data_IF_977767713972
#
_entry.id   IF_977767713972
#
_cell.length_a   1.000
_cell.length_b   1.000
_cell.length_c   1.000
_cell.angle_alpha   90.00
_cell.angle_beta   90.00
_cell.angle_gamma   90.00
#
_symmetry.space_group_name_H-M   'P 1'
#
loop_
_entity.id
_entity.type
_entity.pdbx_description
1 polymer ?
#
# COMPACT_ATOMS: atom_id res chain seq x y z
N UNK A 1 -6.19 -5.78 30.28
CA UNK A 1 -5.28 -5.61 28.87
C UNK A 1 -4.41 -6.77 29.24
N UNK A 2 -3.60 -6.25 30.65
CA UNK A 2 -3.07 -8.07 30.69
C UNK A 2 -3.41 -9.16 30.73
N UNK A 3 -4.47 -9.52 31.08
CA UNK A 3 -5.17 -11.27 30.90
C UNK A 3 -5.22 -11.23 29.53
N UNK A 4 -5.49 -10.91 28.56
CA UNK A 4 -5.25 -10.57 27.33
C UNK A 4 -3.80 -10.84 26.77
N UNK A 5 -2.95 -10.56 27.13
CA UNK A 5 -1.15 -10.68 26.50
C UNK A 5 -0.44 -11.70 27.30
N UNK A 6 -1.22 -11.98 28.57
CA UNK A 6 -0.60 -13.22 28.82
C UNK A 6 -1.07 -14.59 28.18
N UNK A 7 -1.73 -14.31 27.46
CA UNK A 7 -2.70 -15.48 27.24
C UNK A 7 -2.40 -15.91 25.21
N UNK A 8 -1.54 -14.92 24.86
CA UNK A 8 -0.99 -14.46 23.35
C UNK A 8 -0.02 -15.44 23.33
N UNK A 9 0.28 -15.90 21.85
CA UNK A 9 1.39 -16.57 21.22
C UNK A 9 2.49 -16.01 21.59
N UNK A 10 3.76 -16.08 22.23
CA UNK A 10 4.95 -15.30 22.50
C UNK A 10 6.12 -15.63 21.32
N UNK A 11 6.93 -14.68 20.68
CA UNK A 11 8.40 -15.39 20.16
C UNK A 11 8.98 -14.07 20.26
N UNK A 12 10.32 -14.35 20.98
CA UNK A 12 11.51 -13.62 21.41
C UNK A 12 12.44 -13.61 20.19
N UNK A 13 12.66 -12.36 19.20
CA UNK A 13 13.48 -12.48 18.25
C UNK A 13 14.66 -12.77 18.77
N UNK A 14 15.47 -14.03 18.26
CA UNK A 14 16.81 -14.73 18.44
C UNK A 14 17.66 -14.04 18.11
N UNK A 15 17.86 -13.25 16.95
CA UNK A 15 18.73 -12.50 16.16
C UNK A 15 18.84 -11.21 16.88
N UNK A 16 18.06 -10.94 17.54
CA UNK A 16 17.91 -9.82 18.29
C UNK A 16 18.62 -9.60 19.85
N UNK A 17 19.02 -10.56 20.23
CA UNK A 17 20.02 -11.43 21.76
C UNK A 17 18.95 -11.27 22.71
N UNK A 18 17.20 -11.34 21.98
CA UNK A 18 16.69 -11.67 23.13
C UNK A 18 15.73 -9.88 23.27
N UNK A 19 16.91 -9.26 22.52
CA UNK A 19 16.16 -7.22 23.19
C UNK A 19 14.84 -7.35 22.48
N UNK A 20 14.00 -8.07 21.99
CA UNK A 20 12.72 -8.24 21.50
C UNK A 20 11.56 -8.94 21.68
N UNK A 21 10.23 -9.23 22.52
CA UNK A 21 9.75 -10.05 22.67
C UNK A 21 8.33 -9.72 21.96
N UNK A 22 7.64 -10.24 20.75
CA UNK A 22 7.12 -9.98 20.12
C UNK A 22 5.33 -11.02 20.25
N UNK A 23 4.57 -10.54 20.49
CA UNK A 23 3.07 -11.21 20.83
C UNK A 23 2.27 -11.46 19.72
N UNK A 24 1.34 -12.20 19.26
CA UNK A 24 0.87 -12.45 18.49
C UNK A 24 -1.24 -12.30 18.87
N UNK A 25 -1.60 -11.13 18.43
CA UNK A 25 -2.76 -10.57 18.62
C UNK A 25 -3.98 -10.69 17.48
N UNK A 26 -5.03 -11.36 17.44
CA UNK A 26 -6.23 -11.04 16.26
C UNK A 26 -5.08 -11.78 14.74
N UNK A 27 -4.48 -12.30 14.73
CA UNK A 27 -3.57 -13.18 13.63
C UNK A 27 -2.28 -12.71 13.61
N UNK A 28 -1.56 -11.08 14.00
CA UNK A 28 -1.07 -10.58 13.59
C UNK A 28 0.29 -10.42 15.06
N UNK A 29 1.69 -10.03 14.46
CA UNK A 29 2.75 -9.84 15.71
C UNK A 29 2.82 -8.98 15.97
N UNK A 30 3.09 -8.37 17.34
CA UNK A 30 3.47 -7.15 17.80
C UNK A 30 4.08 -7.05 18.87
N UNK A 31 5.06 -6.15 19.01
CA UNK A 31 5.36 -5.81 20.38
C UNK A 31 3.98 -5.37 21.71
N UNK A 32 4.24 -5.68 22.83
CA UNK A 32 3.15 -5.20 23.98
C UNK A 32 2.66 -4.47 23.27
N UNK A 33 3.46 -3.22 23.88
CA UNK A 33 3.06 -1.40 24.22
C UNK A 33 1.55 -1.29 22.64
N UNK A 34 2.01 -1.57 21.67
CA UNK A 34 1.48 -1.87 20.49
C UNK A 34 0.26 -2.61 20.19
N UNK A 35 -0.04 -3.50 20.71
CA UNK A 35 -1.26 -4.55 21.28
C UNK A 35 -2.36 -3.36 22.37
N UNK A 36 -1.81 -3.32 23.41
CA UNK A 36 -2.34 -2.30 24.37
C UNK A 36 -3.32 -1.03 22.84
N UNK A 37 -2.32 -0.08 22.54
CA UNK A 37 -2.70 0.96 21.86
C UNK A 37 -3.32 0.13 20.24
N UNK A 38 -3.50 -1.00 20.41
CA UNK A 38 -4.44 -1.23 19.33
C UNK A 38 -5.74 -1.72 19.81
N UNK A 39 -5.95 -2.14 21.19
CA UNK A 39 -7.11 -2.53 21.56
C UNK A 39 -7.75 -1.13 21.93
N UNK A 40 -6.63 -0.42 22.60
CA UNK A 40 -7.63 1.24 22.94
C UNK A 40 -8.02 1.78 21.75
N UNK A 41 -7.32 1.88 20.68
CA UNK A 41 -8.37 2.19 19.19
C UNK A 41 -9.22 2.00 19.07
N UNK A 42 -9.36 0.29 19.07
CA UNK A 42 -10.55 -0.37 18.63
C UNK A 42 -11.37 0.20 19.78
N UNK A 43 -11.73 0.50 20.61
CA UNK A 43 -12.40 0.70 21.76
C UNK A 43 -13.03 2.17 21.92
N UNK A 44 -12.13 3.15 21.53
CA UNK A 44 -11.99 4.76 21.69
C UNK A 44 -12.01 5.72 20.83
N UNK A 45 -11.80 4.87 19.73
CA UNK A 45 -11.28 5.62 18.84
C UNK A 45 -13.15 5.84 17.78
N UNK A 46 -13.39 6.98 17.39
CA UNK A 46 -14.52 7.12 16.42
C UNK A 46 -14.13 8.43 15.29
N UNK A 47 -14.38 7.55 14.00
CA UNK A 47 -13.73 8.20 12.80
C UNK A 47 -15.14 9.36 12.85
N UNK A 48 -14.21 10.17 12.04
CA UNK A 48 -15.40 11.32 11.45
C UNK A 48 -14.92 11.40 9.71
N UNK A 49 -16.26 11.61 9.42
CA UNK A 49 -16.40 11.40 7.99
C UNK A 49 -15.25 11.87 6.83
N UNK A 50 -14.90 13.01 7.64
CA UNK A 50 -13.28 13.84 6.79
C UNK A 50 -11.75 13.12 6.84
N UNK A 51 -11.72 11.85 7.84
CA UNK A 51 -10.88 11.09 8.10
C UNK A 51 -10.10 10.56 6.55
N UNK A 52 -8.90 10.46 6.71
CA UNK A 52 -8.20 10.27 5.38
C UNK A 52 -6.86 9.41 6.39
N UNK A 53 -7.08 7.98 6.41
CA UNK A 53 -6.46 7.28 6.94
C UNK A 53 -4.94 7.14 6.24
N UNK A 54 -3.89 7.41 6.47
CA UNK A 54 -2.30 6.77 5.75
C UNK A 54 -1.98 5.39 6.24
N UNK A 55 -2.25 4.20 5.59
CA UNK A 55 -2.22 2.90 6.55
C UNK A 55 -0.73 2.13 5.62
N UNK A 56 0.19 1.32 6.21
CA UNK A 56 1.28 0.98 5.62
C UNK A 56 1.75 -0.32 6.55
N UNK A 57 2.04 -1.58 5.94
CA UNK A 57 2.93 -1.94 6.60
C UNK A 57 3.97 -1.28 7.09
N UNK A 58 5.00 -1.76 8.28
CA UNK A 58 6.32 -0.99 8.14
C UNK A 58 7.32 -1.27 7.45
N UNK A 59 7.74 -0.22 6.94
CA UNK A 59 9.18 -0.19 6.31
C UNK A 59 9.10 0.09 4.82
N UNK A 60 7.15 0.20 4.33
CA UNK A 60 7.35 0.13 3.01
C UNK A 60 6.67 1.97 2.31
N UNK A 61 7.52 2.87 3.46
CA UNK A 61 7.53 3.69 2.90
C UNK A 61 6.81 5.19 3.45
N UNK A 62 5.96 4.89 4.67
CA UNK A 62 5.28 5.56 5.90
C UNK A 62 5.89 6.89 6.01
N UNK A 63 6.87 6.71 6.41
CA UNK A 63 7.45 8.59 6.28
C UNK A 63 7.43 9.45 5.25
N UNK A 64 7.46 8.98 4.16
CA UNK A 64 7.48 9.42 3.03
C UNK A 64 5.93 9.63 2.25
N UNK A 65 5.20 8.75 2.94
CA UNK A 65 3.82 8.97 2.17
C UNK A 65 3.27 9.98 3.62
N UNK A 66 3.30 10.22 4.39
CA UNK A 66 3.24 11.20 5.63
C UNK A 66 2.98 12.35 4.66
N UNK A 67 4.62 12.74 4.85
CA UNK A 67 5.40 13.88 4.64
C UNK A 67 4.61 14.50 3.32
N UNK A 68 4.13 13.52 2.44
CA UNK A 68 3.84 14.01 1.00
C UNK A 68 2.15 14.15 1.22
N UNK A 69 1.58 13.12 2.01
CA UNK A 69 0.37 13.86 2.64
C UNK A 69 -0.09 14.83 3.39
N UNK A 70 0.97 15.03 4.23
CA UNK A 70 0.88 16.88 4.93
C UNK A 70 1.33 17.89 4.45
N UNK A 71 2.27 17.57 3.39
CA UNK A 71 2.64 18.63 2.35
C UNK A 71 0.99 18.87 1.25
N UNK A 72 0.82 17.98 0.99
CA UNK A 72 -0.67 18.34 0.26
C UNK A 72 -1.50 19.18 0.89
N UNK A 73 -2.17 18.32 1.84
CA UNK A 73 -2.85 18.78 2.73
C UNK A 73 -2.89 20.83 3.51
N UNK A 74 -1.40 20.77 3.38
CA UNK A 74 -1.56 21.99 4.24
C UNK A 74 -0.95 22.87 3.66
N UNK A 75 -0.54 22.66 2.15
CA UNK A 75 0.55 23.51 1.25
C UNK A 75 -0.41 24.74 1.26
N UNK A 76 -1.92 25.03 1.37
CA UNK A 76 -2.36 26.63 1.46
C UNK A 76 -2.35 27.00 2.88
N UNK A 77 -1.85 26.44 4.27
CA UNK A 77 -2.06 27.20 5.26
C UNK A 77 -0.81 27.90 5.70
N UNK A 78 0.55 27.45 4.84
CA UNK A 78 2.06 27.89 5.56
C UNK A 78 2.62 28.56 4.34
N UNK A 79 1.99 29.45 3.89
CA UNK A 79 2.13 30.28 2.16
C UNK A 79 3.39 32.03 2.85
N UNK A 80 2.66 32.26 4.54
CA UNK A 80 3.81 32.95 4.79
C UNK A 80 5.07 32.48 5.88
N UNK A 81 4.64 30.73 6.08
CA UNK A 81 5.42 30.51 7.44
C UNK A 81 6.63 28.98 6.76
N UNK A 82 7.76 28.99 7.03
CA UNK A 82 8.21 27.43 6.84
C UNK A 82 7.20 26.55 6.98
N UNK A 83 7.33 25.38 6.25
CA UNK A 83 6.12 24.12 6.37
C UNK A 83 6.91 23.39 7.39
N UNK A 84 5.65 23.03 8.76
CA UNK A 84 6.17 22.30 9.56
C UNK A 84 7.15 20.97 9.32
N UNK A 85 7.31 20.10 8.00
CA UNK A 85 8.54 19.56 7.45
C UNK A 85 9.59 19.87 7.63
N UNK A 86 10.05 21.13 7.61
CA UNK A 86 11.76 21.73 7.86
C UNK A 86 11.74 21.32 9.70
N UNK A 87 10.73 21.03 10.60
CA UNK A 87 11.12 21.61 11.54
C UNK A 87 10.99 20.25 12.93
N UNK A 88 9.87 19.65 12.20
CA UNK A 88 9.20 18.74 12.67
C UNK A 88 9.28 17.23 12.24
N UNK A 89 9.26 15.77 12.46
CA UNK A 89 9.37 14.93 11.70
C UNK A 89 8.25 14.52 11.20
N UNK A 90 7.88 14.20 10.27
CA UNK A 90 7.06 13.96 9.40
C UNK A 90 5.99 12.39 10.22
N UNK A 91 6.20 12.05 11.36
CA UNK A 91 5.58 11.23 11.86
C UNK A 91 5.11 11.35 13.31
N UNK A 92 5.50 12.75 13.26
CA UNK A 92 5.22 13.77 14.58
C UNK A 92 3.90 14.82 13.88
N UNK A 93 4.01 15.11 12.32
CA UNK A 93 2.77 15.74 11.94
C UNK A 93 1.74 15.26 11.61
N UNK A 94 1.71 13.87 11.03
CA UNK A 94 0.21 13.17 11.50
C UNK A 94 0.35 11.58 12.81
N UNK A 95 -0.94 12.12 13.09
CA UNK A 95 -0.77 11.04 14.27
C UNK A 95 -0.28 9.67 14.34
N UNK A 96 -0.51 8.72 15.16
CA UNK A 96 -0.98 7.20 15.04
C UNK A 96 -1.77 6.58 15.63
N UNK A 97 -2.92 6.39 15.25
CA UNK A 97 -4.15 5.72 15.77
C UNK A 97 -3.73 4.24 16.92
N UNK A 98 -2.87 3.51 16.75
CA UNK A 98 -2.26 2.97 17.55
C UNK A 98 -1.79 3.68 18.62
N UNK A 99 -1.30 4.71 18.96
CA UNK A 99 -0.33 5.51 19.79
C UNK A 99 -0.38 6.94 20.74
N UNK A 100 -1.23 7.86 19.43
CA UNK A 100 -1.52 8.91 19.54
C UNK A 100 -2.65 9.85 19.47
N UNK A 101 -3.79 9.08 20.37
CA UNK A 101 -5.08 8.71 20.14
C UNK A 101 -5.89 10.50 20.37
N UNK A 102 -4.99 10.97 21.62
CA UNK A 102 -5.21 12.16 22.08
C UNK A 102 -5.11 13.28 21.47
N UNK A 103 -3.83 13.11 20.61
CA UNK A 103 -3.62 13.80 19.97
C UNK A 103 -4.34 13.81 18.26
N UNK A 104 -5.26 12.58 17.63
CA UNK A 104 -5.64 12.92 16.81
C UNK A 104 -7.40 13.34 17.31
N UNK A 105 -7.75 13.52 18.78
CA UNK A 105 -9.08 14.01 19.41
C UNK A 105 -8.84 15.60 19.29
N UNK A 106 -7.46 16.06 19.64
CA UNK A 106 -7.19 17.15 19.82
C UNK A 106 -7.30 17.98 18.10
N UNK A 107 -6.83 17.17 17.01
CA UNK A 107 -6.77 17.62 16.24
C UNK A 107 -8.09 17.47 14.90
N UNK A 108 -9.08 16.77 15.54
CA UNK A 108 -11.06 16.37 15.23
C UNK A 108 -11.26 18.12 15.67
N UNK A 109 -10.96 17.97 17.07
CA UNK A 109 -11.58 19.39 17.81
C UNK A 109 -10.82 20.95 17.13
N UNK A 110 -9.89 20.79 16.97
CA UNK A 110 -9.42 22.09 16.23
C UNK A 110 -9.37 21.56 14.63
N UNK A 111 -10.24 20.88 14.46
CA UNK A 111 -10.21 20.89 12.74
C UNK A 111 -8.86 21.39 11.94
N UNK A 112 -7.81 21.15 12.41
CA UNK A 112 -6.57 20.79 12.06
C UNK A 112 -6.61 20.80 10.30
N UNK A 113 -6.49 19.32 10.41
CA UNK A 113 -6.34 18.86 9.29
C UNK A 113 -6.65 16.97 9.31
N UNK A 114 -7.53 16.17 8.39
CA UNK A 114 -7.97 14.97 8.29
C UNK A 114 -7.00 14.18 8.40
N UNK A 115 -5.66 13.94 8.17
CA UNK A 115 -4.97 13.05 8.28
C UNK A 115 -4.44 11.87 9.76
N UNK A 116 -4.95 11.20 9.92
CA UNK A 116 -4.29 9.94 10.76
C UNK A 116 -3.75 8.81 10.20
N UNK A 117 -2.62 7.88 11.08
CA UNK A 117 -2.01 6.58 10.43
C UNK A 117 -2.05 6.22 11.04
N UNK A 118 -1.81 4.75 10.65
CA UNK A 118 -1.84 3.56 11.31
C UNK A 118 -0.84 2.12 10.69
N UNK A 119 -0.14 1.17 11.36
CA UNK A 119 0.35 0.34 10.81
C UNK A 119 -0.62 -0.83 11.16
N UNK A 120 -1.74 -0.69 11.71
CA UNK A 120 -2.61 -1.71 11.99
C UNK A 120 -3.01 -2.33 10.49
N UNK A 121 -3.01 -4.23 10.62
CA UNK A 121 -3.84 -5.12 9.59
C UNK A 121 -5.46 -4.33 9.26
N UNK A 122 -5.79 -4.24 8.05
CA UNK A 122 -7.29 -4.08 7.94
C UNK A 122 -8.39 -4.61 8.96
N UNK A 123 -8.02 -5.86 9.21
CA UNK A 123 -9.22 -6.76 10.11
C UNK A 123 -8.74 -5.84 11.67
N UNK A 124 -7.76 -5.33 11.97
CA UNK A 124 -7.82 -4.97 12.99
C UNK A 124 -7.79 -3.57 13.47
N UNK A 125 -8.62 -2.65 12.27
CA UNK A 125 -8.55 -1.17 11.83
C UNK A 125 -10.35 -1.34 13.48
N UNK A 126 -10.41 -0.27 14.06
CA UNK A 126 -11.87 -0.04 14.35
C UNK A 126 -13.15 0.30 13.88
N UNK A 127 -13.93 -0.36 14.34
CA UNK A 127 -15.14 -0.99 13.71
C UNK A 127 -15.91 0.69 13.68
N UNK A 128 -15.54 1.68 13.81
CA UNK A 128 -16.21 3.00 13.33
C UNK A 128 -15.48 3.21 11.94
N UNK A 129 -13.76 3.05 11.47
CA UNK A 129 -13.47 3.34 10.39
C UNK A 129 -13.22 2.60 9.41
N UNK A 130 -13.89 0.82 9.97
CA UNK A 130 -14.25 -0.23 8.65
C UNK A 130 -15.55 0.35 8.32
N UNK A 131 -16.71 0.56 9.21
CA UNK A 131 -17.83 0.93 8.52
C UNK A 131 -18.30 2.57 7.73
N UNK A 132 -17.16 3.24 8.11
CA UNK A 132 -17.25 4.65 7.32
C UNK A 132 -16.89 4.63 6.10
N UNK A 133 -17.14 5.80 5.18
CA UNK A 133 -16.48 6.11 4.20
C UNK A 133 -15.30 6.98 4.23
N UNK A 134 -14.74 7.29 5.38
CA UNK A 134 -12.89 7.40 5.35
C UNK A 134 -12.28 7.02 4.21
N UNK A 135 -11.70 8.17 3.57
CA UNK A 135 -10.93 7.69 2.50
C UNK A 135 -9.24 6.71 3.42
N UNK A 136 -8.90 5.72 2.84
CA UNK A 136 -7.69 5.03 2.91
C UNK A 136 -6.59 5.10 2.04
N UNK A 137 -5.24 5.80 2.34
CA UNK A 137 -4.51 5.85 1.72
C UNK A 137 -3.31 4.39 1.97
N UNK A 138 -3.43 3.14 1.10
CA UNK A 138 -2.34 2.53 1.57
C UNK A 138 -1.26 1.88 0.41
N UNK A 139 -0.04 2.57 0.99
CA UNK A 139 1.05 1.90 0.51
C UNK A 139 2.08 0.61 0.92
N UNK A 140 2.57 0.18 -0.16
CA UNK A 140 3.33 -1.28 -0.13
C UNK A 140 4.37 -0.85 -0.94
N UNK A 141 5.53 -2.12 -0.40
CA UNK A 141 6.71 -2.27 -1.15
C UNK A 141 7.19 -3.54 -1.72
N UNK A 142 8.27 -3.79 -2.46
CA UNK A 142 8.61 -4.97 -2.75
C UNK A 142 8.98 -5.84 -1.27
N UNK A 143 8.60 -6.68 -1.22
CA UNK A 143 9.18 -7.46 0.00
C UNK A 143 10.65 -7.93 0.45
N UNK A 144 11.41 -8.01 -0.45
CA UNK A 144 12.52 -8.30 -0.51
C UNK A 144 13.27 -7.11 -0.06
N UNK A 145 12.94 -5.90 -0.29
CA UNK A 145 13.83 -4.30 0.38
C UNK A 145 12.69 -4.47 1.81
N UNK A 146 11.82 -4.51 1.99
CA UNK A 146 10.94 -4.70 3.63
C UNK A 146 11.61 -5.56 4.18
N UNK A 147 12.02 -6.72 4.11
CA UNK A 147 12.73 -7.34 5.02
C UNK A 147 14.26 -6.94 5.26
N UNK A 148 15.25 -6.55 4.23
CA UNK A 148 15.86 -5.51 4.73
C UNK A 148 15.92 -4.44 5.57
N UNK A 149 14.83 -3.34 4.81
CA UNK A 149 14.30 -2.38 5.40
C UNK A 149 14.53 -2.56 7.54
N UNK A 150 13.62 -3.37 7.38
CA UNK A 150 13.20 -4.00 9.06
C UNK A 150 14.23 -4.50 9.29
N UNK A 151 14.90 -5.29 9.01
CA UNK A 151 16.37 -5.95 9.93
C UNK A 151 16.89 -4.86 10.53
N UNK A 152 17.50 -3.90 9.75
CA UNK A 152 18.43 -2.88 9.75
C UNK A 152 17.88 -1.50 10.61
N UNK A 153 16.52 -1.62 10.78
CA UNK A 153 16.09 -0.76 11.67
C UNK A 153 15.58 -1.52 13.11
N UNK A 154 15.67 -2.57 12.87
CA UNK A 154 15.21 -3.07 14.46
C UNK A 154 16.66 -2.82 15.02
N UNK A 155 17.86 -3.22 14.05
CA UNK A 155 19.12 -3.32 14.67
C UNK A 155 19.24 -1.91 15.54
N UNK A 156 19.36 -0.64 15.05
CA UNK A 156 19.31 0.87 15.51
C UNK A 156 18.19 0.63 16.57
N UNK A 157 17.15 0.39 16.20
CA UNK A 157 16.02 0.12 17.43
C UNK A 157 16.30 -0.60 18.90
N UNK A 158 16.83 -1.39 18.71
CA UNK A 158 17.57 -2.00 19.76
C UNK A 158 18.82 -2.10 20.18
N UNK A 159 19.82 -0.97 19.09
CA UNK A 159 21.01 -0.55 19.79
C UNK A 159 22.05 -1.59 19.33
N UNK A 160 21.92 -3.06 18.46
CA UNK A 160 22.68 -4.03 17.86
C UNK A 160 23.59 -3.51 16.99
N UNK A 161 24.86 -4.34 17.44
CA UNK A 161 25.49 -4.40 16.12
C UNK A 161 25.12 -5.61 14.82
N UNK A 162 25.62 -5.60 13.49
CA UNK A 162 25.07 -6.21 12.43
C UNK A 162 26.04 -7.40 12.69
N UNK A 163 26.98 -7.56 13.55
CA UNK A 163 28.20 -8.52 13.97
C UNK A 163 27.26 -9.59 14.72
N UNK A 164 26.47 -9.06 15.37
CA UNK A 164 25.89 -9.31 16.75
C UNK A 164 24.54 -10.12 16.45
N UNK A 165 24.10 -10.26 14.72
CA UNK A 165 22.51 -9.97 14.97
C UNK A 165 22.32 -10.66 12.99
N UNK A 166 22.62 -11.99 13.08
CA UNK A 166 22.94 -12.92 11.72
C UNK A 166 21.26 -12.58 10.96
N UNK A 167 21.98 -11.84 9.68
CA UNK A 167 20.63 -11.50 8.66
C UNK A 167 19.62 -13.09 8.74
N UNK A 168 20.32 -13.77 8.45
CA UNK A 168 19.82 -15.41 7.57
C UNK A 168 18.82 -15.39 8.82
N UNK A 169 19.31 -15.52 10.49
CA UNK A 169 17.68 -15.79 10.94
C UNK A 169 16.74 -14.77 10.76
N UNK A 170 17.09 -13.63 10.85
CA UNK A 170 16.06 -12.43 10.98
C UNK A 170 14.99 -12.81 9.36
N UNK A 171 15.98 -13.19 8.52
CA UNK A 171 15.17 -13.22 7.46
C UNK A 171 14.05 -14.62 7.21
N UNK A 172 14.50 -15.51 8.19
CA UNK A 172 13.34 -16.87 8.16
C UNK A 172 12.55 -16.45 9.32
N UNK A 173 12.52 -15.55 10.55
CA UNK A 173 11.60 -15.70 11.06
C UNK A 173 10.68 -14.46 10.62
N UNK A 174 11.05 -13.37 9.46
CA UNK A 174 10.10 -12.39 8.42
C UNK A 174 9.63 -13.66 7.66
N UNK A 175 10.06 -14.51 7.11
CA UNK A 175 9.34 -15.30 6.30
C UNK A 175 8.31 -16.11 6.61
N UNK A 176 8.22 -16.77 8.04
CA UNK A 176 7.13 -17.38 8.82
C UNK A 176 6.25 -16.16 9.70
N UNK A 177 6.21 -15.12 8.97
CA UNK A 177 5.24 -13.87 9.48
C UNK A 177 5.66 -13.00 10.53
N UNK A 178 6.90 -13.41 11.54
CA UNK A 178 7.62 -13.08 12.60
C UNK A 178 8.04 -11.78 12.21
N UNK A 179 7.23 -10.25 12.58
CA UNK A 179 7.66 -9.11 12.02
C UNK A 179 6.77 -8.66 12.99
N UNK A 180 6.94 -6.78 12.75
CA UNK A 180 6.09 -5.88 13.88
C UNK A 180 4.93 -5.69 12.45
N UNK A 181 4.09 -6.05 13.17
CA UNK A 181 2.22 -6.02 12.08
C UNK A 181 2.13 -7.13 10.80
N UNK A 182 3.61 -8.22 11.00
CA UNK A 182 3.43 -9.09 10.44
C UNK A 182 2.27 -10.56 10.59
N UNK A 183 2.38 -10.92 9.65
CA UNK A 183 2.57 -11.09 8.52
C UNK A 183 2.52 -10.39 7.26
N UNK A 184 3.51 -10.10 6.48
CA UNK A 184 3.39 -9.33 5.68
C UNK A 184 2.22 -9.07 4.92
N UNK A 185 3.00 -10.80 3.95
CA UNK A 185 1.27 -10.37 2.82
C UNK A 185 0.13 -10.75 2.99
N UNK A 186 -0.15 -11.27 4.39
CA UNK A 186 -1.73 -11.28 4.95
C UNK A 186 -2.06 -9.56 5.43
N UNK A 187 -1.54 -8.86 5.93
CA UNK A 187 -1.49 -7.23 5.85
C UNK A 187 -1.81 -6.64 4.47
N UNK A 188 -1.00 -6.75 3.57
CA UNK A 188 -0.70 -6.41 2.12
C UNK A 188 -2.84 -6.96 1.18
N UNK A 189 -2.93 -8.21 1.75
CA UNK A 189 -3.81 -9.10 0.98
C UNK A 189 -5.48 -8.18 1.64
N UNK A 190 -5.12 -8.00 3.05
CA UNK A 190 -6.67 -7.61 3.38
C UNK A 190 -6.99 -6.07 3.11
N UNK A 191 -5.85 -5.38 2.93
CA UNK A 191 -6.31 -3.62 2.10
C UNK A 191 -6.48 -4.00 1.00
N UNK A 192 -6.25 -5.44 -0.01
CA UNK A 192 -5.97 -5.19 -1.27
C UNK A 192 -7.92 -6.05 -1.24
N UNK A 193 -8.27 -6.53 -0.60
CA UNK A 193 -9.56 -7.22 -0.59
C UNK A 193 -10.79 -5.91 -0.32
N UNK A 194 -10.29 -5.34 0.24
CA UNK A 194 -11.06 -4.49 1.30
C UNK A 194 -11.50 -3.03 0.21
N UNK A 195 -10.20 -2.98 -0.96
CA UNK A 195 -10.39 -2.53 -2.27
C UNK A 195 -11.30 -2.81 -3.24
N UNK A 196 -10.84 -3.83 -3.44
CA UNK A 196 -12.15 -4.58 -4.48
C UNK A 196 -13.39 -4.47 -4.37
N UNK A 197 -13.89 -4.78 -2.54
CA UNK A 197 -15.09 -4.44 -1.96
C UNK A 197 -15.88 -3.42 -2.06
N UNK A 198 -14.94 -2.37 -1.95
CA UNK A 198 -15.60 -0.82 -1.94
C UNK A 198 -14.27 0.05 -2.62
N UNK A 199 -14.99 0.11 -4.42
CA UNK A 199 -13.79 0.53 -5.21
C UNK A 199 -14.09 2.10 -5.22
N UNK A 200 -13.24 2.91 -4.76
CA UNK A 200 -13.08 4.11 -4.85
C UNK A 200 -12.39 4.49 -3.49
N UNK A 201 -12.55 3.49 -2.50
CA UNK A 201 -12.36 3.95 -0.24
C UNK A 201 -10.91 4.09 -0.29
N UNK A 202 -10.11 3.39 -1.18
CA UNK A 202 -8.54 2.71 -0.97
C UNK A 202 -7.75 2.73 -2.37
N UNK A 203 -7.31 4.02 -1.53
CA UNK A 203 -5.77 4.29 -3.04
C UNK A 203 -4.82 3.75 -2.78
N UNK A 204 -4.53 2.42 -3.66
CA UNK A 204 -3.27 1.52 -3.12
C UNK A 204 -1.97 1.96 -4.16
N UNK A 205 -1.10 2.16 -3.23
CA UNK A 205 0.47 2.91 -3.76
C UNK A 205 1.36 1.82 -3.68
N UNK A 206 2.35 1.72 -4.77
CA UNK A 206 2.99 1.19 -4.87
C UNK A 206 4.64 2.23 -4.57
N UNK A 207 5.23 1.80 -3.54
CA UNK A 207 6.83 2.25 -3.31
C UNK A 207 7.57 2.72 -4.56
N UNK A 208 7.81 1.68 -5.50
CA UNK A 208 8.62 1.85 -6.77
C UNK A 208 7.71 2.63 -7.65
N UNK A 209 6.41 2.57 -8.00
CA UNK A 209 5.89 3.32 -8.73
C UNK A 209 6.21 4.47 -8.86
N UNK A 210 5.74 5.23 -6.92
CA UNK A 210 6.02 6.28 -6.56
C UNK A 210 7.30 6.90 -7.14
N UNK A 211 8.14 6.06 -6.71
CA UNK A 211 9.27 6.53 -6.96
C UNK A 211 10.06 7.09 -8.33
N UNK A 212 9.51 6.04 -8.78
CA UNK A 212 9.65 6.46 -10.32
C UNK A 212 9.04 7.02 -11.21
N UNK A 213 7.47 7.56 -11.04
CA UNK A 213 6.50 8.78 -11.45
C UNK A 213 6.20 9.77 -10.40
N UNK A 214 6.91 10.34 -9.46
CA UNK A 214 6.41 11.06 -8.59
C UNK A 214 5.10 12.00 -8.55
N UNK A 215 5.38 12.73 -9.83
CA UNK A 215 4.53 13.63 -10.25
C UNK A 215 3.45 13.68 -10.48
N UNK A 216 3.09 12.04 -11.21
CA UNK A 216 1.66 11.83 -11.27
C UNK A 216 1.33 11.00 -9.99
N UNK A 217 1.93 10.85 -9.11
CA UNK A 217 1.60 9.69 -7.83
C UNK A 217 0.79 10.47 -6.84
N UNK A 218 1.73 12.19 -6.72
CA UNK A 218 1.43 13.02 -5.94
C UNK A 218 0.24 13.44 -6.10
N UNK A 219 0.00 13.90 -7.66
CA UNK A 219 -1.06 14.42 -7.73
C UNK A 219 -2.48 13.27 -7.92
N UNK A 220 -2.48 12.28 -7.93
CA UNK A 220 -3.30 11.01 -7.70
C UNK A 220 -3.77 11.11 -5.92
N UNK A 221 -2.55 11.33 -5.30
CA UNK A 221 -2.97 11.50 -4.03
C UNK A 221 -3.61 12.60 -3.53
N UNK A 222 -3.13 13.67 -4.22
CA UNK A 222 -4.17 15.19 -3.95
C UNK A 222 -5.24 14.97 -4.33
N UNK A 223 -5.96 14.34 -5.48
CA UNK A 223 -6.83 14.18 -6.24
C UNK A 223 -8.01 13.01 -5.08
N UNK A 224 -7.31 12.09 -4.90
CA UNK A 224 -8.11 11.29 -3.69
C UNK A 224 -8.01 11.74 -2.06
N UNK A 225 -7.63 12.20 -2.07
CA UNK A 225 -7.46 12.92 -0.43
C UNK A 225 -8.52 13.88 -0.60
N UNK A 226 -8.54 14.84 -1.95
CA UNK A 226 -9.44 15.55 -2.06
C UNK A 226 -9.12 17.12 -2.07
N UNK A 227 -7.84 17.52 -2.45
CA UNK A 227 -7.03 18.06 -2.16
C UNK A 227 -6.30 18.49 -3.09
N UNK A 228 -7.05 18.56 -4.41
CA UNK A 228 -6.18 18.63 -6.16
C UNK A 228 -5.56 19.61 -6.40
N UNK A 229 -4.57 19.22 -7.14
CA UNK A 229 -3.90 20.99 -7.25
C UNK A 229 -5.12 21.73 -8.57
N UNK A 230 -4.91 22.23 -8.79
CA UNK A 230 -5.18 23.70 -9.85
C UNK A 230 -4.37 23.25 -10.94
N UNK A 231 -4.27 24.12 -11.99
CA UNK A 231 -3.56 24.33 -13.62
C UNK A 231 -2.75 25.52 -13.09
N UNK A 232 -3.18 26.15 -12.20
CA UNK A 232 -2.04 27.53 -12.02
C UNK A 232 -1.17 26.74 -11.02
N UNK A 233 -1.54 25.97 -9.98
CA UNK A 233 -0.55 25.27 -9.18
C UNK A 233 0.01 24.71 -9.76
N UNK A 234 -0.67 23.45 -10.80
CA UNK A 234 0.53 22.82 -11.45
C UNK A 234 1.63 23.85 -12.60
N UNK A 235 1.51 24.77 -13.00
CA UNK A 235 1.98 25.66 -13.68
C UNK A 235 3.09 26.37 -12.90
N UNK A 236 2.82 26.60 -12.04
CA UNK A 236 3.94 27.23 -10.77
C UNK A 236 4.53 26.29 -10.27
N UNK A 237 4.96 25.15 -10.59
CA UNK A 237 5.57 23.75 -10.05
C UNK A 237 5.41 23.70 -8.57
N UNK A 238 4.01 23.58 -8.09
CA UNK A 238 4.00 23.00 -6.28
C UNK A 238 4.06 21.86 -6.52
N UNK A 239 3.73 20.65 -7.30
CA UNK A 239 3.78 19.59 -7.01
C UNK A 239 5.10 19.50 -6.83
N UNK A 240 5.97 19.53 -7.88
CA UNK A 240 7.70 19.73 -7.81
C UNK A 240 8.29 20.03 -6.34
N UNK A 241 8.04 21.17 -6.33
CA UNK A 241 8.49 22.25 -4.90
C UNK A 241 7.77 20.85 -3.55
N UNK A 242 6.73 20.31 -3.50
CA UNK A 242 6.31 19.07 -2.22
C UNK A 242 6.97 18.12 -2.64
N UNK A 243 7.18 17.57 -3.75
CA UNK A 243 8.36 16.43 -4.00
C UNK A 243 9.42 16.77 -4.03
N UNK A 244 10.37 17.89 -4.13
CA UNK A 244 11.54 17.84 -3.20
C UNK A 244 11.29 18.37 -1.80
N UNK A 245 10.52 19.52 -1.37
CA UNK A 245 10.18 19.14 -0.02
C UNK A 245 10.51 17.56 1.02
N UNK A 246 9.59 16.95 0.36
CA UNK A 246 9.44 15.26 1.17
C UNK A 246 10.10 14.40 0.28
N UNK A 247 11.17 14.71 -0.27
CA UNK A 247 12.24 14.37 -0.75
C UNK A 247 13.35 13.65 0.20
N UNK A 248 13.57 11.97 -0.50
CA UNK A 248 14.80 11.76 0.76
C UNK A 248 15.60 12.23 1.13
N UNK A 249 16.51 13.01 0.02
CA UNK A 249 17.55 13.92 0.43
C UNK A 249 17.85 15.27 1.05
N UNK A 250 16.19 16.45 1.09
CA UNK A 250 15.85 16.98 1.75
C UNK A 250 15.80 16.22 2.99
N UNK A 251 14.95 15.19 3.36
CA UNK A 251 13.87 14.82 4.60
C UNK A 251 15.19 14.21 5.77
N UNK A 252 15.96 13.69 5.52
CA UNK A 252 17.23 12.79 5.98
C UNK A 252 18.25 13.57 6.34
N UNK A 253 18.60 15.15 5.39
CA UNK A 253 18.99 16.17 5.54
C UNK A 253 18.73 17.12 6.40
N UNK A 254 17.80 17.59 7.06
CA UNK A 254 17.20 18.04 8.32
C UNK A 254 17.49 17.96 9.78
N UNK A 255 18.28 19.21 10.24
CA UNK A 255 18.82 18.80 11.70
C UNK A 255 17.56 18.32 12.64
N UNK A 256 16.02 18.41 12.55
CA UNK A 256 15.40 17.39 13.04
C UNK A 256 15.22 15.88 12.80
N UNK A 257 15.37 15.87 11.68
CA UNK A 257 15.66 14.58 11.67
C UNK A 257 17.23 13.85 11.63
N UNK A 258 18.36 14.04 11.64
CA UNK A 258 19.48 14.04 12.06
C UNK A 258 19.99 13.97 13.70
N UNK A 259 19.16 14.63 14.31
CA UNK A 259 19.71 14.47 15.96
C UNK A 259 18.67 14.46 16.91
N UNK A 260 17.19 15.11 16.04
CA UNK A 260 16.34 14.90 17.17
C UNK A 260 15.78 13.26 17.51
N UNK A 261 14.47 13.11 18.50
CA UNK A 261 13.78 11.90 19.14
C UNK A 261 11.98 12.31 18.69
N UNK A 262 11.95 10.90 18.25
CA UNK A 262 10.87 10.81 18.00
C UNK A 262 10.32 10.13 19.14
N UNK A 263 8.99 10.52 20.10
CA UNK A 263 8.33 9.96 21.45
C UNK A 263 9.30 10.41 22.35
N UNK A 264 10.64 11.08 22.14
CA UNK A 264 11.41 11.14 23.38
C UNK A 264 12.85 10.00 23.58
N UNK A 265 11.82 9.05 22.51
CA UNK A 265 12.88 7.49 22.79
C UNK A 265 13.53 7.16 21.39
N UNK A 266 12.94 7.27 20.52
CA UNK A 266 13.31 6.94 19.50
C UNK A 266 14.07 7.86 18.29
N UNK A 267 15.71 7.59 18.23
CA UNK A 267 15.78 8.66 17.14
C UNK A 267 16.01 8.89 16.01
N UNK A 268 15.60 10.24 15.57
CA UNK A 268 14.55 10.28 13.68
C UNK A 268 15.55 9.66 12.83
N UNK A 269 16.93 9.79 13.25
CA UNK A 269 18.02 9.17 11.63
C UNK A 269 17.57 7.90 11.35
N UNK A 270 17.17 7.21 11.95
CA UNK A 270 17.10 5.57 12.01
C UNK A 270 15.31 5.50 11.28
N UNK A 271 14.94 6.51 10.49
CA UNK A 271 13.95 6.36 9.75
C UNK A 271 15.03 6.46 8.33
N UNK A 272 15.76 7.11 8.13
CA UNK A 272 16.23 7.82 6.92
C UNK A 272 17.69 6.37 6.90
N UNK A 273 17.48 5.59 5.76
CA UNK A 273 18.63 4.76 5.61
C UNK A 273 19.54 5.16 4.10
N UNK A 274 18.41 4.25 3.02
CA UNK A 274 19.25 4.53 1.96
C UNK A 274 18.23 5.37 0.76
N UNK A 275 16.74 5.06 1.01
CA UNK A 275 15.54 5.21 0.13
C UNK A 275 16.07 4.77 -1.71
N UNK A 276 16.66 3.15 -1.45
CA UNK A 276 16.82 2.54 -3.08
C UNK A 276 15.56 2.09 -2.83
N UNK A 277 15.32 1.13 -3.75
CA UNK A 277 14.67 0.15 -4.45
C UNK A 277 16.05 -1.46 -4.89
N UNK A 278 15.72 -2.39 -4.88
CA UNK A 278 16.58 -3.54 -5.07
C UNK A 278 18.22 -3.51 -3.96
N UNK A 279 17.89 -2.60 -2.48
CA UNK A 279 19.14 -3.03 -2.30
C UNK A 279 19.02 -4.15 -1.55
N UNK A 280 18.10 -5.18 -1.42
CA UNK A 280 18.31 -6.31 -0.96
C UNK A 280 18.92 -7.26 -1.56
N UNK A 281 19.55 -7.18 -2.87
CA UNK A 281 20.68 -7.66 -3.63
C UNK A 281 22.23 -7.31 -3.19
N UNK A 282 22.14 -6.43 -2.15
CA UNK A 282 23.41 -6.69 -1.18
C UNK A 282 23.38 -7.59 0.14
N UNK A 283 22.01 -7.97 -0.27
CA UNK A 283 22.23 -8.77 1.24
C UNK A 283 21.41 -10.25 1.04
N UNK A 284 20.78 -10.77 -0.09
CA UNK A 284 19.88 -11.70 -0.32
C UNK A 284 20.83 -12.89 -1.01
N UNK A 285 20.95 -13.87 -0.58
CA UNK A 285 21.50 -15.24 -1.50
C UNK A 285 20.77 -15.52 -2.43
N UNK A 286 21.04 -16.35 -3.53
CA UNK A 286 19.95 -16.78 -4.25
C UNK A 286 18.81 -17.82 -4.10
N UNK A 287 19.11 -18.44 -2.91
CA UNK A 287 18.29 -19.26 -2.05
C UNK A 287 16.91 -18.83 -1.25
N UNK A 288 17.72 -17.58 -0.86
CA UNK A 288 16.97 -16.76 0.13
C UNK A 288 15.78 -15.66 -1.13
N UNK A 289 16.24 -15.30 -1.93
CA UNK A 289 15.41 -15.08 -3.25
C UNK A 289 14.27 -15.58 -4.30
N UNK A 290 14.89 -17.03 -4.16
CA UNK A 290 13.70 -18.05 -4.52
C UNK A 290 12.33 -18.81 -3.87
N UNK A 291 13.20 -18.38 -2.54
CA UNK A 291 11.94 -18.26 -1.31
C UNK A 291 11.28 -17.43 -1.11
N UNK A 292 11.54 -16.36 -1.24
CA UNK A 292 10.82 -14.93 -0.75
C UNK A 292 9.83 -15.22 -2.29
N UNK A 293 9.97 -15.63 -3.13
CA UNK A 293 9.68 -15.75 -4.89
C UNK A 293 8.55 -16.87 -4.67
N UNK A 294 8.37 -17.59 -4.12
CA UNK A 294 7.84 -19.18 -3.86
C UNK A 294 6.80 -18.54 -3.11
N UNK A 295 6.87 -18.31 -1.93
CA UNK A 295 6.19 -17.99 -0.86
C UNK A 295 5.20 -16.75 -1.22
N UNK A 296 5.62 -15.27 -2.23
CA UNK A 296 4.98 -14.45 -2.76
C UNK A 296 3.75 -15.34 -3.95
N UNK A 297 4.39 -15.97 -4.62
CA UNK A 297 3.67 -16.80 -5.54
C UNK A 297 2.63 -17.23 -4.54
N UNK A 298 2.90 -18.39 -3.72
CA UNK A 298 2.10 -19.23 -2.90
C UNK A 298 1.01 -18.56 -1.96
N UNK A 299 1.06 -17.31 -2.09
CA UNK A 299 0.15 -16.46 -1.21
C UNK A 299 -0.69 -15.53 -1.61
N UNK A 300 -0.12 -14.82 -2.73
CA UNK A 300 -0.99 -14.00 -3.46
C UNK A 300 -1.38 -14.73 -4.97
N UNK A 301 -1.18 -16.32 -5.16
CA UNK A 301 -1.97 -17.16 -6.07
C UNK A 301 -3.82 -16.59 -5.91
N UNK A 302 -4.26 -16.38 -7.10
CA UNK A 302 -5.70 -15.79 -6.76
C UNK A 302 -6.00 -14.25 -6.88
N UNK A 303 -4.70 -13.76 -6.55
CA UNK A 303 -4.95 -12.22 -6.33
C UNK A 303 -4.24 -11.42 -7.70
N UNK A 304 -4.72 -12.07 -9.07
CA UNK A 304 -4.01 -11.88 -10.41
C UNK A 304 -3.96 -10.19 -10.42
N UNK A 305 -4.64 -9.12 -10.04
CA UNK A 305 -4.57 -7.69 -9.90
C UNK A 305 -3.73 -6.95 -9.12
N UNK A 306 -2.76 -7.76 -8.17
CA UNK A 306 -2.34 -7.20 -7.00
C UNK A 306 -0.94 -6.47 -7.82
N UNK A 307 -0.53 -7.01 -8.96
CA UNK A 307 0.51 -6.27 -9.91
C UNK A 307 0.33 -6.66 -11.14
N UNK A 308 0.99 -5.89 -12.27
CA UNK A 308 0.31 -6.07 -13.33
C UNK A 308 1.25 -7.78 -14.38
N UNK A 309 1.38 -8.38 -13.54
CA UNK A 309 2.00 -9.84 -14.16
C UNK A 309 0.91 -10.77 -14.15
N UNK A 310 0.10 -10.72 -15.28
CA UNK A 310 -0.45 -12.08 -15.66
C UNK A 310 0.52 -13.73 -15.46
N UNK A 311 0.96 -14.04 -14.45
CA UNK A 311 1.23 -15.30 -14.11
C UNK A 311 0.42 -16.38 -15.09
N UNK A 312 0.77 -16.81 -15.99
CA UNK A 312 0.39 -18.07 -16.96
C UNK A 312 1.38 -19.12 -16.29
N UNK A 313 0.92 -20.21 -15.97
CA UNK A 313 1.90 -21.44 -16.14
C UNK A 313 2.17 -21.68 -17.18
N UNK A 314 3.71 -21.97 -17.25
CA UNK A 314 4.69 -22.40 -18.21
C UNK A 314 5.41 -21.53 -18.85
N UNK A 315 7.28 -22.46 -18.03
CA UNK A 315 7.78 -22.38 -19.11
C UNK A 315 8.88 -21.52 -19.31
N UNK A 316 10.07 -21.47 -18.89
CA UNK A 316 11.26 -20.43 -18.99
C UNK A 316 11.25 -19.54 -20.08
N UNK A 317 11.19 -18.01 -19.99
CA UNK A 317 11.46 -17.11 -20.62
C UNK A 317 10.67 -16.43 -20.84
N UNK A 318 11.82 -14.94 -19.92
CA UNK A 318 11.31 -13.50 -20.83
C UNK A 318 10.52 -12.73 -19.96
N UNK A 319 10.07 -12.35 -18.81
CA UNK A 319 8.80 -11.28 -18.79
C UNK A 319 9.00 -9.97 -19.27
N UNK A 320 8.13 -9.72 -20.53
CA UNK A 320 7.63 -8.54 -20.57
C UNK A 320 6.45 -7.65 -19.99
N UNK A 321 6.52 -6.71 -19.49
CA UNK A 321 5.39 -5.72 -18.70
C UNK A 321 4.96 -4.57 -19.75
N UNK A 322 3.59 -4.90 -19.92
CA UNK A 322 2.40 -4.06 -20.47
C UNK A 322 1.93 -3.33 -19.59
N UNK A 323 1.56 -1.99 -20.21
CA UNK A 323 0.95 -1.18 -19.69
C UNK A 323 -0.80 -1.10 -19.34
N UNK A 324 -1.59 -0.87 -18.77
CA UNK A 324 -2.57 -0.09 -18.99
C UNK A 324 -3.15 0.84 -18.72
N UNK A 325 -2.93 1.87 -19.36
CA UNK A 325 -4.07 3.42 -19.10
C UNK A 325 -5.44 2.94 -19.05
N UNK A 326 -5.84 3.55 -17.82
CA UNK A 326 -7.24 3.23 -17.29
C UNK A 326 -7.72 4.36 -17.91
N UNK A 327 -9.04 4.11 -19.69
CA UNK A 327 -9.71 4.59 -19.83
C UNK A 327 -10.92 5.90 -19.83
N UNK A 328 -10.58 6.55 -20.59
CA UNK A 328 -11.73 7.86 -19.87
C UNK A 328 -12.78 7.70 -19.62
N UNK A 329 -13.13 8.66 -18.70
CA UNK A 329 -14.56 9.77 -18.85
C UNK A 329 -15.87 9.41 -19.67
N UNK A 330 -17.03 9.02 -19.24
CA UNK A 330 -17.93 9.67 -19.94
C UNK A 330 -19.26 10.37 -18.96
N UNK A 331 -19.39 11.30 -18.77
CA UNK A 331 -20.45 12.46 -18.49
C UNK A 331 -21.25 12.88 -19.64
N UNK A 332 -22.87 12.75 -19.42
CA UNK A 332 -23.69 13.37 -20.65
C UNK A 332 -24.47 14.69 -19.86
N UNK A 333 -23.97 15.44 -20.42
CA UNK A 333 -24.51 16.10 -20.81
C UNK A 333 -25.86 16.89 -21.96
N UNK A 334 -26.76 17.62 -21.55
CA UNK A 334 -27.99 18.14 -21.90
C UNK A 334 -28.26 18.86 -22.56
N UNK A 335 -29.54 18.33 -23.72
CA UNK A 335 -30.21 19.30 -24.14
C UNK A 335 -30.05 20.57 -25.41
N UNK A 336 -30.66 20.96 -26.69
CA UNK A 336 -32.25 20.16 -27.17
C UNK A 336 -32.32 20.07 -28.72
N UNK A 337 -33.44 19.43 -29.01
CA UNK A 337 -34.56 19.25 -30.38
C UNK A 337 -33.92 19.48 -31.95
N UNK A 338 -34.47 19.01 -32.44
CA UNK A 338 -35.99 18.44 -32.90
C UNK A 338 -36.00 17.70 -34.10
N UNK A 339 -36.84 17.02 -34.08
CA UNK A 339 -38.40 16.97 -35.51
C UNK A 339 -37.89 15.24 -36.01
N UNK A 340 -38.75 14.08 -35.79
CA UNK A 340 -39.85 13.05 -36.38
C UNK A 340 -38.73 12.02 -36.95
N UNK A 341 -39.27 10.85 -36.85
CA UNK A 341 -40.32 9.99 -36.56
C UNK A 341 -40.45 8.43 -36.61
N UNK A 342 -40.97 7.59 -36.23
CA UNK A 342 -41.76 5.88 -36.71
C UNK A 342 -40.35 5.21 -36.69
N UNK A 343 -40.80 3.91 -36.77
CA UNK A 343 -41.75 2.60 -35.50
C UNK A 343 -40.79 1.69 -35.04
N UNK A 344 -41.79 1.49 -33.86
CA UNK A 344 -41.67 0.38 -33.20
C UNK A 344 -41.42 -1.35 -33.50
N UNK A 345 -40.72 -2.11 -33.07
CA UNK A 345 -41.56 -3.16 -32.55
C UNK A 345 -40.41 -4.56 -31.59
N UNK A 346 -40.96 -4.71 -30.50
CA UNK A 346 -40.63 -5.74 -29.32
C UNK A 346 -40.97 -7.12 -29.81
N UNK A 347 -39.91 -7.96 -29.46
CA UNK A 347 -40.23 -8.91 -28.82
C UNK A 347 -39.43 -9.81 -28.91
N UNK A 348 -39.29 -10.83 -27.78
CA UNK A 348 -38.36 -11.80 -26.93
C UNK A 348 -38.91 -13.26 -27.67
N UNK A 349 -37.77 -14.16 -27.69
CA UNK A 349 -38.10 -15.46 -27.77
C UNK A 349 -37.53 -16.07 -26.56
N UNK A 350 -38.31 -17.29 -26.49
CA UNK A 350 -38.92 -18.39 -25.27
C UNK A 350 -38.97 -19.78 -25.90
N UNK A 351 -38.12 -20.67 -25.34
CA UNK A 351 -38.28 -22.04 -25.06
C UNK A 351 -38.04 -23.28 -25.82
N UNK A 352 -37.06 -23.92 -25.25
CA UNK A 352 -37.62 -25.59 -25.38
C UNK A 352 -36.80 -26.26 -26.63
N UNK A 353 -36.29 -27.15 -25.95
CA UNK A 353 -36.62 -28.70 -26.31
C UNK A 353 -35.15 -29.72 -27.20
N UNK A 354 -34.25 -30.61 -26.55
CA UNK A 354 -34.16 -31.62 -26.50
C UNK A 354 -33.83 -32.47 -27.88
N UNK A 355 -32.27 -33.39 -27.12
CA UNK A 355 -31.94 -34.36 -27.99
C UNK A 355 -31.10 -34.29 -29.30
N UNK A 356 -30.04 -34.88 -29.50
CA UNK A 356 -29.15 -35.83 -28.99
C UNK A 356 -28.47 -36.59 -30.14
N UNK A 357 -27.15 -35.93 -29.68
CA UNK A 357 -25.76 -37.53 -30.41
C UNK A 357 -26.02 -37.56 -31.79
N UNK A 358 -24.89 -37.75 -32.42
CA UNK A 358 -23.86 -38.90 -33.17
C UNK A 358 -23.91 -38.87 -34.80
N UNK A 359 -23.22 -38.65 -35.28
CA UNK A 359 -22.72 -39.80 -36.63
C UNK A 359 -22.16 -38.48 -38.04
N UNK A 360 -20.77 -38.42 -37.59
CA UNK A 360 -19.66 -39.16 -38.06
C UNK A 360 -19.49 -38.82 -39.69
N UNK A 361 -18.27 -38.21 -39.59
CA UNK A 361 -17.53 -38.06 -41.37
C UNK A 361 -17.65 -39.15 -41.93
N UNK A 362 -17.29 -38.72 -43.17
CA UNK A 362 -16.40 -39.70 -44.08
C UNK A 362 -17.90 -39.43 -45.60
N UNK A 363 -17.50 -39.34 -46.10
CA UNK A 363 -18.19 -39.21 -47.83
C UNK A 363 -17.14 -38.36 -48.69
N UNK A 364 -16.17 -38.41 -48.85
CA UNK A 364 -15.02 -38.67 -50.41
C UNK A 364 -15.88 -38.79 -51.66
N UNK A 365 -16.13 -38.11 -52.76
CA UNK A 365 -15.43 -38.26 -54.09
C UNK A 365 -16.17 -37.40 -54.98
N UNK A 366 -15.60 -37.02 -56.01
CA UNK A 366 -13.95 -37.01 -56.97
C UNK A 366 -14.30 -35.97 -57.83
N UNK A 367 -13.44 -35.39 -58.31
CA UNK A 367 -12.88 -34.42 -60.09
C UNK A 367 -14.30 -34.10 -60.53
N UNK A 368 -13.55 -32.88 -60.73
CA UNK A 368 -12.28 -32.24 -61.85
C UNK A 368 -12.69 -30.57 -62.05
N UNK A 369 -11.28 -29.88 -62.32
CA UNK A 369 -10.59 -30.13 -63.09
C UNK A 369 -9.94 -29.34 -63.49
N UNK A 370 -8.78 -28.79 -64.11
CA UNK A 370 -7.73 -27.77 -64.49
C UNK A 370 -8.38 -26.17 -63.86
N UNK A 371 -7.23 -25.50 -64.32
CA UNK A 371 -5.43 -25.45 -64.83
C UNK A 371 -4.79 -24.32 -64.43
N UNK A 372 -3.70 -24.31 -63.67
CA UNK A 372 -2.81 -23.93 -64.90
C UNK A 372 -2.21 -22.42 -65.25
N UNK A 373 -1.54 -21.36 -64.86
CA UNK A 373 -0.29 -21.97 -65.01
C UNK A 373 0.54 -20.33 -64.91
N UNK A 374 2.35 -20.73 -64.22
CA UNK A 374 3.44 -19.83 -64.42
C UNK A 374 3.51 -18.53 -63.81
N UNK A 375 4.25 -17.39 -63.19
CA UNK A 375 6.08 -17.98 -62.75
C UNK A 375 6.21 -17.76 -61.60
#
# INVERSE_FOLDING_TARGET
>A
MEDILETCPQHTMSWLKGGLTMYKHQGFWNAKDFIEGTILAQQNFKAEPSDVLVASCPKTGTTWLKALAFAVVTREKFDDSPSPLLTTMPHECIPFLEKDLDQIEENHKNSEFPLLATHLPYTSLPESLVASDCKIVYIYRNIKDVIVSHYHFLLEFVKLSVHDAPFGVAFDEFCQGISWYGPYWDHILGYWKASQERPGRILFLKYEDMKRDSRNDVKRLAEFIGYPFSVEEEKAGVVENIIKLCSFENLSNLEVNKSGMHRSTIENRIYFRKAKDGDWENHFTEEMKEKVDKLTHEKLMGTASMGGVRYTAGGLGRLRLDRFANTDSIYPSMIPHSRWRLMSFFKAFRFLGRFGIIIWDIGKRIRKGHGEFFS
#
